data_IF_749160548858
#
_entry.id   IF_749160548858
#
_cell.length_a   1.000
_cell.length_b   1.000
_cell.length_c   1.000
_cell.angle_alpha   90.00
_cell.angle_beta   90.00
_cell.angle_gamma   90.00
#
_symmetry.space_group_name_H-M   'P 1'
#
loop_
_entity.id
_entity.type
_entity.pdbx_description
1 polymer ?
#
# COMPACT_ATOMS: atom_id res chain seq x y z
N UNK A 1 6.59 37.11 8.47
CA UNK A 1 5.84 36.30 7.28
C UNK A 1 6.80 36.23 6.35
N UNK A 2 7.67 34.29 6.50
CA UNK A 2 8.46 34.13 5.73
C UNK A 2 8.41 34.09 4.08
N UNK A 3 7.06 34.02 3.87
CA UNK A 3 6.69 33.94 2.02
C UNK A 3 6.99 35.33 1.42
N UNK A 4 6.46 36.31 2.70
CA UNK A 4 6.92 38.20 1.90
C UNK A 4 8.86 38.25 1.81
N UNK A 5 9.54 37.75 2.12
CA UNK A 5 11.21 37.69 2.53
C UNK A 5 11.91 36.83 0.79
N UNK A 6 11.32 36.27 0.29
CA UNK A 6 11.28 35.37 -1.03
C UNK A 6 10.00 35.90 -2.09
N UNK A 7 9.23 37.25 -1.79
CA UNK A 7 8.60 37.45 -2.58
C UNK A 7 7.46 36.43 -3.30
N UNK A 8 6.95 35.37 -2.89
CA UNK A 8 6.53 34.64 -2.90
C UNK A 8 5.00 34.79 -2.68
N UNK A 9 4.44 35.15 -4.03
CA UNK A 9 2.76 35.67 -3.95
C UNK A 9 1.66 34.29 -4.11
N UNK A 10 1.93 33.76 -4.44
CA UNK A 10 1.30 32.34 -4.46
C UNK A 10 1.96 31.00 -4.12
N UNK A 11 1.27 30.25 -3.33
CA UNK A 11 1.19 28.40 -3.73
C UNK A 11 0.77 28.10 -4.54
N UNK A 12 1.80 26.92 -4.67
CA UNK A 12 0.99 26.17 -6.03
C UNK A 12 0.14 24.96 -5.48
N UNK A 13 -1.58 25.06 -6.53
CA UNK A 13 -2.35 23.89 -5.81
C UNK A 13 -3.12 23.53 -6.69
N UNK A 14 -2.99 22.50 -7.61
CA UNK A 14 -3.64 21.76 -8.61
C UNK A 14 -5.07 21.10 -8.12
N UNK A 15 -6.18 21.19 -9.00
CA UNK A 15 -6.87 21.30 -8.28
C UNK A 15 -7.32 19.67 -8.94
N UNK A 16 -8.06 18.79 -7.99
CA UNK A 16 -8.29 17.14 -8.26
C UNK A 16 -9.24 16.67 -9.49
N UNK A 17 -9.08 15.99 -9.76
CA UNK A 17 -9.37 15.29 -11.44
C UNK A 17 -10.82 14.89 -10.83
N UNK A 18 -11.97 15.64 -12.09
CA UNK A 18 -13.45 15.61 -12.06
C UNK A 18 -13.47 13.87 -12.24
N UNK A 19 -14.39 13.53 -11.74
CA UNK A 19 -15.25 11.84 -11.53
C UNK A 19 -16.37 12.46 -12.84
N UNK A 20 -16.66 11.45 -14.17
CA UNK A 20 -17.69 11.56 -14.61
C UNK A 20 -19.26 11.20 -13.91
N UNK A 21 -20.02 11.75 -13.94
CA UNK A 21 -21.49 11.00 -13.24
C UNK A 21 -21.83 9.81 -14.04
N UNK A 22 -22.97 9.00 -13.64
CA UNK A 22 -23.44 7.80 -13.83
C UNK A 22 -24.22 8.46 -15.46
N UNK A 23 -23.75 7.89 -16.40
CA UNK A 23 -24.44 8.72 -17.56
C UNK A 23 -23.95 9.66 -18.12
N UNK A 24 -22.75 10.01 -18.07
CA UNK A 24 -22.05 11.46 -18.44
C UNK A 24 -22.72 12.47 -18.54
N UNK A 25 -24.12 13.23 -17.39
CA UNK A 25 -24.67 14.02 -17.39
C UNK A 25 -23.98 14.66 -16.90
N UNK A 26 -23.99 16.43 -17.38
CA UNK A 26 -23.77 17.43 -17.24
C UNK A 26 -24.29 17.59 -15.12
N UNK A 27 -23.50 18.14 -14.36
CA UNK A 27 -23.72 18.53 -12.82
C UNK A 27 -22.72 18.93 -11.93
N UNK A 28 -22.75 18.80 -10.69
CA UNK A 28 -22.02 19.53 -9.57
C UNK A 28 -20.94 18.33 -9.54
N UNK A 29 -19.28 19.22 -9.41
CA UNK A 29 -18.02 18.48 -9.43
C UNK A 29 -17.87 17.38 -8.34
N UNK A 30 -17.85 16.45 -8.76
CA UNK A 30 -17.04 15.63 -7.67
C UNK A 30 -15.38 14.67 -7.85
N UNK A 31 -14.45 14.66 -7.09
CA UNK A 31 -13.60 14.20 -6.96
C UNK A 31 -13.62 12.06 -8.04
N UNK A 32 -12.26 11.97 -7.98
CA UNK A 32 -12.31 10.50 -8.83
C UNK A 32 -11.00 9.89 -7.58
N UNK A 33 -11.29 8.73 -7.31
CA UNK A 33 -10.80 7.83 -6.38
C UNK A 33 -10.13 6.72 -7.58
N UNK A 34 -8.83 6.77 -7.19
CA UNK A 34 -8.10 6.00 -8.16
C UNK A 34 -7.71 4.80 -7.26
N UNK A 35 -7.57 4.79 -5.86
CA UNK A 35 -7.71 3.30 -5.06
C UNK A 35 -8.51 2.45 -4.78
N UNK A 36 -8.99 1.27 -4.35
CA UNK A 36 -9.51 0.56 -3.95
C UNK A 36 -10.65 1.11 -2.69
N UNK A 37 -11.45 1.10 -2.57
CA UNK A 37 -12.38 1.45 -1.32
C UNK A 37 -12.42 0.51 -0.35
N UNK A 38 -11.98 -0.32 -0.95
CA UNK A 38 -11.51 -1.28 0.47
C UNK A 38 -10.44 -1.63 1.16
N UNK A 39 -10.45 -2.36 2.21
CA UNK A 39 -9.14 -2.84 2.77
C UNK A 39 -8.72 -3.95 2.44
N UNK A 40 -8.03 -3.69 1.04
CA UNK A 40 -7.45 -5.50 0.16
C UNK A 40 -5.98 -4.67 0.56
N UNK A 41 -4.88 -4.42 1.03
CA UNK A 41 -4.07 -4.32 0.90
C UNK A 41 -3.59 -3.59 -0.46
N UNK A 42 -3.91 -2.78 -1.70
CA UNK A 42 -3.91 -1.93 -2.25
C UNK A 42 -2.43 -1.00 -2.38
N UNK A 43 -2.15 -0.56 -1.10
CA UNK A 43 -0.82 -0.01 -0.68
C UNK A 43 0.36 -1.07 -1.45
N UNK A 44 0.26 -2.15 -1.68
CA UNK A 44 1.45 -3.04 -1.07
C UNK A 44 0.93 -3.75 -2.25
N UNK A 45 0.20 -3.71 -3.00
CA UNK A 45 -0.37 -4.84 -3.99
C UNK A 45 -0.72 -4.20 -5.49
N UNK A 46 -0.72 -2.95 -5.39
CA UNK A 46 -1.54 -2.21 -6.38
C UNK A 46 -2.66 -2.19 -6.55
N UNK A 47 -3.67 -1.76 -7.40
CA UNK A 47 -4.89 -1.61 -8.14
C UNK A 47 -4.79 -2.38 -9.23
N UNK A 48 -4.38 -2.46 -10.14
CA UNK A 48 -4.11 -2.96 -11.46
C UNK A 48 -3.66 -4.07 -11.57
N UNK A 49 -4.06 -5.14 -12.22
CA UNK A 49 -3.13 -6.52 -12.38
C UNK A 49 -2.08 -6.13 -12.99
N UNK A 50 -2.05 -5.77 -13.86
CA UNK A 50 -0.63 -5.52 -14.73
C UNK A 50 0.68 -4.96 -14.02
N UNK A 51 -0.06 -3.85 -12.87
CA UNK A 51 1.16 -3.31 -11.65
C UNK A 51 1.41 -4.56 -10.86
N UNK A 52 0.66 -5.30 -10.45
CA UNK A 52 0.74 -6.27 -9.20
C UNK A 52 1.66 -7.06 -9.75
N UNK A 53 1.42 -7.82 -11.16
CA UNK A 53 2.23 -8.43 -11.83
C UNK A 53 4.14 -8.14 -11.86
N UNK A 54 4.03 -7.10 -12.18
CA UNK A 54 5.47 -6.02 -11.85
C UNK A 54 5.82 -6.29 -11.09
N UNK A 55 5.28 -5.73 -9.60
CA UNK A 55 5.93 -6.01 -8.51
C UNK A 55 6.21 -6.84 -7.78
N UNK A 56 5.91 -8.36 -8.95
CA UNK A 56 6.36 -9.68 -8.67
C UNK A 56 7.36 -9.94 -8.75
N UNK A 57 8.34 -10.98 -8.41
CA UNK A 57 9.26 -11.56 -9.15
C UNK A 57 9.23 -12.98 -10.07
N UNK A 58 7.85 -13.11 -9.81
CA UNK A 58 7.78 -14.20 -11.21
C UNK A 58 7.91 -15.31 -10.30
N UNK A 59 8.67 -15.89 -8.92
CA UNK A 59 9.28 -17.09 -8.34
C UNK A 59 8.53 -16.95 -7.01
N UNK A 60 8.21 -18.14 -6.48
CA UNK A 60 8.01 -18.42 -5.44
C UNK A 60 6.78 -17.81 -4.48
N UNK A 61 6.13 -17.28 -5.31
CA UNK A 61 5.01 -16.19 -4.46
C UNK A 61 5.82 -14.64 -4.14
N UNK A 62 6.93 -14.33 -4.19
CA UNK A 62 7.15 -13.45 -4.06
C UNK A 62 7.49 -12.19 -4.48
N UNK A 63 7.22 -10.83 -3.68
CA UNK A 63 7.58 -9.58 -4.44
C UNK A 63 9.01 -9.36 -4.61
N UNK A 64 9.14 -8.62 -5.75
CA UNK A 64 10.69 -8.14 -5.53
C UNK A 64 11.05 -6.87 -4.87
N UNK A 65 12.58 -7.34 -4.46
CA UNK A 65 12.42 -6.53 -3.66
C UNK A 65 14.56 -6.15 -3.87
N UNK A 66 14.82 -5.17 -3.17
CA UNK A 66 16.29 -4.72 -3.47
C UNK A 66 17.39 -5.42 -2.55
N UNK A 67 17.99 -6.34 -2.63
CA UNK A 67 19.16 -6.75 -1.73
C UNK A 67 20.33 -6.08 -1.53
N UNK A 68 20.57 -4.46 -1.79
CA UNK A 68 21.65 -3.72 -2.02
C UNK A 68 22.41 -4.07 -0.62
N UNK A 69 21.99 -4.60 0.69
CA UNK A 69 22.91 -4.63 1.90
C UNK A 69 22.88 -5.68 2.29
N UNK A 70 22.50 -6.84 1.19
CA UNK A 70 22.44 -8.15 1.75
C UNK A 70 24.17 -8.51 1.93
N UNK A 71 25.26 -8.64 1.44
CA UNK A 71 26.64 -8.36 2.17
C UNK A 71 26.65 -8.45 3.56
N UNK A 72 26.06 -7.30 4.24
CA UNK A 72 26.58 -6.69 5.21
C UNK A 72 24.99 -7.39 6.22
N UNK A 73 24.36 -8.48 5.91
CA UNK A 73 23.39 -8.80 6.53
C UNK A 73 22.41 -8.33 6.68
N UNK A 74 21.63 -7.27 6.53
CA UNK A 74 20.91 -6.89 6.12
C UNK A 74 19.82 -7.29 5.68
N UNK A 75 18.62 -6.83 5.76
CA UNK A 75 17.30 -6.90 4.99
C UNK A 75 16.65 -6.53 3.57
N UNK A 76 16.43 -7.16 2.53
CA UNK A 76 16.12 -6.49 1.33
C UNK A 76 14.86 -5.04 1.53
N UNK A 77 15.63 -3.77 0.60
CA UNK A 77 14.57 -2.98 0.50
C UNK A 77 13.64 -2.67 -0.59
N UNK A 78 12.65 -2.34 -0.55
CA UNK A 78 11.56 -1.81 -1.68
C UNK A 78 12.49 -2.18 -2.83
N UNK A 79 11.76 -2.67 -4.01
CA UNK A 79 12.63 -2.10 -5.48
C UNK A 79 12.38 -0.85 -5.95
N UNK A 80 13.56 -0.44 -6.71
CA UNK A 80 13.73 0.77 -7.32
C UNK A 80 12.91 1.19 -8.29
N UNK A 81 11.95 2.60 -8.17
CA UNK A 81 11.48 2.98 -9.41
C UNK A 81 11.90 3.49 -10.39
N UNK A 82 12.18 2.57 -11.71
CA UNK A 82 13.13 2.78 -12.85
C UNK A 82 11.84 3.67 -13.71
N UNK A 83 10.88 3.50 -13.77
CA UNK A 83 9.92 3.73 -15.27
C UNK A 83 9.36 5.26 -14.25
N UNK A 84 9.04 6.75 -14.90
CA UNK A 84 8.78 8.11 -14.15
C UNK A 84 9.33 7.88 -12.77
N UNK A 85 10.69 7.92 -12.66
CA UNK A 85 11.15 7.68 -11.34
C UNK A 85 10.99 8.84 -10.06
N UNK A 86 10.43 10.26 -11.44
CA UNK A 86 10.16 11.45 -10.41
C UNK A 86 8.60 11.58 -10.09
N UNK A 87 7.97 10.27 -10.39
CA UNK A 87 6.13 10.59 -10.24
C UNK A 87 6.30 10.16 -8.33
N UNK A 88 5.89 11.31 -7.53
CA UNK A 88 5.65 10.65 -6.44
C UNK A 88 6.86 11.11 -5.00
N UNK A 89 7.53 11.31 -5.76
CA UNK A 89 9.03 11.76 -4.97
C UNK A 89 10.36 12.86 -6.02
N UNK A 90 10.67 13.03 -5.34
CA UNK A 90 11.62 14.29 -5.90
C UNK A 90 13.27 13.53 -5.68
N UNK A 91 13.65 13.50 -6.86
CA UNK A 91 14.73 12.97 -6.60
C UNK A 91 16.50 14.31 -6.32
N UNK A 92 17.58 14.09 -5.68
CA UNK A 92 18.38 15.18 -5.64
C UNK A 92 19.10 14.69 -6.68
N UNK A 93 19.06 13.75 -7.97
CA UNK A 93 20.45 13.29 -8.49
C UNK A 93 19.63 12.34 -9.28
N UNK A 94 20.26 12.02 -10.48
CA UNK A 94 19.49 11.19 -11.58
C UNK A 94 19.94 9.85 -11.11
N UNK A 95 21.29 9.80 -10.22
CA UNK A 95 21.42 8.19 -9.71
C UNK A 95 20.92 8.25 -8.41
N UNK A 96 19.92 8.71 -8.06
CA UNK A 96 18.90 8.24 -7.11
C UNK A 96 18.09 7.68 -7.57
N UNK A 97 17.16 6.27 -7.07
CA UNK A 97 15.81 5.80 -7.14
C UNK A 97 14.56 6.11 -6.05
N UNK A 98 13.82 6.35 -6.39
CA UNK A 98 12.35 6.44 -5.48
C UNK A 98 12.72 5.09 -5.06
N UNK A 99 11.58 4.43 -3.84
CA UNK A 99 11.17 3.40 -4.04
C UNK A 99 9.71 3.12 -4.89
N UNK A 100 9.95 1.88 -4.96
CA UNK A 100 8.39 1.56 -6.15
C UNK A 100 7.41 0.61 -5.31
N UNK A 101 6.43 0.73 -5.31
CA UNK A 101 5.05 -0.32 -4.28
C UNK A 101 3.86 0.11 -5.06
N UNK A 102 2.52 -0.23 -4.02
CA UNK A 102 1.62 -0.98 -4.63
C UNK A 102 1.12 0.63 -4.51
N UNK A 103 0.94 1.88 -4.02
CA UNK A 103 0.91 3.38 -4.46
C UNK A 103 2.20 3.99 -4.53
N UNK A 104 1.74 5.41 -5.02
CA UNK A 104 2.53 6.42 -5.37
C UNK A 104 3.61 7.08 -4.56
N UNK A 105 2.89 6.89 -3.69
CA UNK A 105 3.20 7.85 -2.18
C UNK A 105 3.80 7.34 -1.48
N UNK A 106 4.74 5.77 -1.46
CA UNK A 106 5.67 5.05 -0.47
C UNK A 106 7.18 6.55 -0.01
N UNK A 107 7.50 7.12 -0.93
CA UNK A 107 8.39 8.03 -0.62
C UNK A 107 8.19 9.54 -0.15
N UNK A 108 6.79 9.85 0.11
CA UNK A 108 6.30 10.83 1.04
C UNK A 108 7.07 11.66 2.04
N UNK A 109 7.27 10.05 2.87
CA UNK A 109 7.76 10.00 4.28
C UNK A 109 8.46 9.05 4.83
N UNK A 110 9.56 8.67 5.12
CA UNK A 110 10.40 7.52 5.86
C UNK A 110 10.05 6.83 6.23
N UNK A 111 8.94 7.26 7.29
CA UNK A 111 8.10 6.31 8.24
C UNK A 111 6.55 5.53 7.21
N UNK A 112 6.38 6.22 6.43
CA UNK A 112 5.70 5.30 5.32
C UNK A 112 6.36 4.34 4.46
N UNK A 113 7.26 4.82 3.67
CA UNK A 113 8.21 4.13 2.92
C UNK A 113 8.68 2.70 3.76
N UNK A 114 8.96 2.64 5.10
CA UNK A 114 9.10 1.79 6.64
C UNK A 114 8.33 1.02 6.52
N UNK A 115 7.15 1.38 6.25
CA UNK A 115 5.51 0.37 6.92
C UNK A 115 5.38 -0.25 5.44
N UNK A 116 5.47 0.87 4.38
CA UNK A 116 5.37 -0.22 2.86
C UNK A 116 6.62 -1.51 2.57
N UNK A 117 7.75 -1.31 3.19
CA UNK A 117 8.65 -2.07 3.30
C UNK A 117 8.48 -3.38 3.82
N UNK A 118 8.11 -2.65 5.57
CA UNK A 118 7.58 -4.23 6.53
C UNK A 118 6.72 -4.89 6.00
N UNK A 119 5.21 -4.66 5.79
CA UNK A 119 4.24 -5.55 4.40
C UNK A 119 4.80 -6.24 3.71
N UNK A 120 5.29 -5.56 2.21
CA UNK A 120 6.19 -6.67 1.28
C UNK A 120 7.07 -7.10 2.07
N UNK A 121 7.89 -7.21 3.03
CA UNK A 121 8.89 -8.49 3.73
C UNK A 121 7.92 -9.19 4.95
N UNK A 122 7.01 -8.92 5.44
CA UNK A 122 5.94 -9.72 5.48
C UNK A 122 5.47 -10.91 4.59
N UNK A 123 4.90 -10.61 3.62
CA UNK A 123 4.62 -11.30 2.16
C UNK A 123 5.32 -12.21 2.11
N UNK A 124 6.81 -11.66 1.52
CA UNK A 124 7.77 -12.86 1.59
C UNK A 124 8.38 -13.58 2.44
N UNK A 125 7.66 -13.84 3.32
CA UNK A 125 8.32 -14.34 4.81
C UNK A 125 6.90 -15.48 4.76
N UNK A 126 5.84 -14.91 4.65
CA UNK A 126 4.84 -15.87 4.82
C UNK A 126 4.63 -16.90 3.25
N UNK A 127 5.07 -16.53 2.04
CA UNK A 127 5.11 -17.21 1.06
C UNK A 127 6.42 -18.27 1.29
N UNK A 128 7.93 -17.53 1.74
CA UNK A 128 8.15 -18.77 2.39
C UNK A 128 8.23 -19.51 2.92
N UNK A 129 7.29 -19.67 3.88
CA UNK A 129 6.81 -20.26 4.92
C UNK A 129 5.62 -21.24 4.54
N UNK A 130 4.73 -20.57 3.47
CA UNK A 130 3.64 -21.73 3.26
C UNK A 130 4.30 -22.39 1.90
N UNK A 131 5.27 -21.76 1.45
CA UNK A 131 5.91 -23.02 0.19
C UNK A 131 6.32 -23.93 1.14
N UNK A 132 7.55 -24.24 1.94
CA UNK A 132 7.65 -25.46 3.00
C UNK A 132 6.91 -26.23 3.39
N UNK A 133 5.51 -25.55 3.86
CA UNK A 133 4.60 -26.75 4.20
C UNK A 133 3.47 -27.24 2.98
N UNK A 134 3.89 -26.48 1.76
CA UNK A 134 2.81 -26.58 1.01
C UNK A 134 3.59 -27.05 -0.28
N UNK A 135 4.59 -27.91 -0.72
CA UNK A 135 5.47 -28.25 -1.63
C UNK A 135 5.05 -28.36 -2.76
N UNK A 136 4.11 -28.03 -2.93
CA UNK A 136 2.82 -28.56 -4.01
C UNK A 136 2.27 -27.67 -5.03
N UNK A 137 2.00 -25.70 -4.10
CA UNK A 137 1.49 -24.63 -4.36
C UNK A 137 2.62 -24.14 -5.77
N UNK A 138 2.16 -23.53 -6.44
CA UNK A 138 2.33 -22.73 -7.60
C UNK A 138 2.77 -21.53 -7.16
N UNK A 139 3.82 -20.84 -8.01
CA UNK A 139 4.06 -19.57 -7.77
C UNK A 139 2.58 -18.55 -7.73
N UNK A 140 1.85 -18.58 -8.24
CA UNK A 140 0.34 -17.88 -8.27
C UNK A 140 -0.27 -18.26 -6.91
N UNK A 141 -0.43 -19.75 -6.48
CA UNK A 141 -1.36 -19.93 -5.49
C UNK A 141 -0.41 -19.01 -3.79
N UNK A 142 0.68 -19.52 -3.88
CA UNK A 142 1.90 -18.66 -3.00
C UNK A 142 1.43 -17.49 -2.92
N UNK A 143 1.35 -16.50 -3.79
CA UNK A 143 1.25 -15.11 -3.89
C UNK A 143 0.28 -14.76 -3.67
N UNK A 144 -0.87 -15.62 -4.02
CA UNK A 144 -2.59 -15.16 -3.61
C UNK A 144 -2.91 -15.66 -1.92
N UNK A 145 -2.06 -16.68 -1.70
CA UNK A 145 -2.38 -17.03 -0.41
C UNK A 145 -2.56 -16.16 0.85
N UNK A 146 -0.60 -15.64 0.72
CA UNK A 146 0.17 -15.15 1.19
C UNK A 146 -0.16 -12.98 1.05
N UNK A 147 -1.01 -12.68 0.03
CA UNK A 147 -2.04 -12.03 -0.03
C UNK A 147 -3.52 -11.24 0.76
N UNK A 148 -3.90 -12.71 1.06
CA UNK A 148 -5.21 -13.17 1.62
C UNK A 148 -4.30 -12.97 2.84
N UNK A 149 -3.55 -12.97 3.49
CA UNK A 149 -3.08 -13.32 4.91
C UNK A 149 -2.47 -11.86 5.26
N UNK A 150 -2.17 -10.91 4.54
CA UNK A 150 -1.16 -9.68 4.86
C UNK A 150 -2.73 -8.98 4.95
N UNK A 151 -3.51 -8.93 4.21
CA UNK A 151 -4.70 -7.96 3.95
C UNK A 151 -5.78 -8.30 5.06
N UNK A 152 -5.99 -9.42 5.47
CA UNK A 152 -6.28 -10.28 6.96
C UNK A 152 -5.69 -9.33 8.21
N UNK A 153 -4.11 -9.52 8.46
CA UNK A 153 -3.38 -8.77 9.39
C UNK A 153 -3.85 -7.22 9.56
N UNK A 154 -3.90 -6.64 8.16
CA UNK A 154 -3.99 -4.81 7.88
C UNK A 154 -5.68 -4.59 8.50
N UNK A 155 -6.34 -5.65 7.92
CA UNK A 155 -8.08 -5.44 8.49
C UNK A 155 -8.07 -5.34 9.93
N UNK A 156 -7.21 -6.90 10.29
CA UNK A 156 -7.24 -7.18 11.94
C UNK A 156 -6.42 -5.76 12.50
N UNK A 157 -5.52 -5.37 12.61
CA UNK A 157 -4.55 -3.99 12.78
C UNK A 157 -5.41 -2.99 12.91
N UNK A 158 -6.18 -2.74 11.47
CA UNK A 158 -7.15 -1.76 11.82
C UNK A 158 -8.03 -1.69 12.68
N UNK A 159 -8.79 -2.84 12.76
CA UNK A 159 -10.69 -2.38 13.23
C UNK A 159 -10.10 -3.06 15.31
N UNK A 160 -9.21 -3.55 15.33
CA UNK A 160 -8.95 -4.15 16.48
C UNK A 160 -7.88 -3.25 17.31
N UNK A 161 -7.22 -2.34 17.00
CA UNK A 161 -6.07 -1.59 17.62
C UNK A 161 -6.21 -0.48 17.01
N UNK A 162 -6.31 0.08 15.85
CA UNK A 162 -5.95 1.73 15.25
C UNK A 162 -7.60 2.47 15.71
N UNK A 163 -8.92 1.84 15.18
CA UNK A 163 -9.72 2.74 15.13
C UNK A 163 -10.30 2.55 16.93
N UNK A 164 -10.78 1.66 17.60
CA UNK A 164 -11.06 2.11 19.05
C UNK A 164 -10.11 3.26 19.49
N UNK A 165 -8.64 3.46 19.62
CA UNK A 165 -7.93 4.43 19.83
C UNK A 165 -8.58 5.74 19.19
N UNK A 166 -8.82 6.15 18.38
CA UNK A 166 -9.26 6.94 17.44
C UNK A 166 -10.79 7.10 17.48
N UNK A 167 -11.93 6.67 17.61
CA UNK A 167 -13.04 6.35 17.56
C UNK A 167 -13.83 6.27 18.90
N UNK A 168 -12.72 5.46 19.88
CA UNK A 168 -13.67 5.53 20.95
C UNK A 168 -14.60 3.98 21.30
N UNK A 169 -14.60 3.65 22.57
CA UNK A 169 -15.38 2.17 22.64
C UNK A 169 -17.02 2.59 21.69
N UNK A 170 -17.56 3.79 22.63
CA UNK A 170 -19.19 3.94 22.07
C UNK A 170 -19.08 4.08 20.82
N UNK A 171 -18.32 4.67 19.86
CA UNK A 171 -18.71 4.76 18.27
C UNK A 171 -18.25 3.15 17.63
N UNK A 172 -17.47 2.84 18.32
CA UNK A 172 -17.21 1.16 17.64
C UNK A 172 -18.28 0.38 18.49
N UNK A 173 -19.18 0.22 19.28
CA UNK A 173 -20.24 -0.37 19.53
C UNK A 173 -21.55 0.33 18.50
N UNK A 174 -21.82 1.27 18.58
CA UNK A 174 -22.93 1.79 17.93
C UNK A 174 -22.72 1.93 16.18
N UNK A 175 -21.68 1.39 15.91
CA UNK A 175 -21.54 1.06 14.30
C UNK A 175 -20.94 -0.52 14.72
N UNK A 176 -21.37 -1.49 15.14
CA UNK A 176 -20.97 -2.87 15.34
C UNK A 176 -19.28 -2.98 14.70
N UNK A 177 -18.60 -2.13 14.75
CA UNK A 177 -17.05 -2.52 14.54
C UNK A 177 -16.28 -3.34 15.13
N UNK A 178 -16.84 -3.49 16.59
CA UNK A 178 -16.01 -4.24 17.55
C UNK A 178 -15.95 -6.00 16.89
N UNK A 179 -14.60 -6.36 17.19
CA UNK A 179 -14.29 -7.93 16.51
C UNK A 179 -14.71 -8.89 17.46
N UNK A 180 -15.25 -9.99 16.85
CA UNK A 180 -15.20 -10.98 18.12
C UNK A 180 -13.76 -11.77 18.16
N UNK A 181 -13.96 -12.42 19.49
CA UNK A 181 -13.08 -13.01 19.74
C UNK A 181 -12.37 -14.32 19.24
N UNK A 182 -13.69 -15.06 18.61
CA UNK A 182 -13.48 -16.37 17.83
C UNK A 182 -14.37 -16.54 16.82
N UNK A 183 -14.39 -17.14 16.22
CA UNK A 183 -15.56 -17.43 14.62
C UNK A 183 -15.33 -17.08 13.47
N UNK A 184 -16.02 -16.68 12.91
CA UNK A 184 -16.52 -15.66 11.60
C UNK A 184 -17.56 -14.91 11.69
N UNK A 185 -17.08 -13.64 11.23
CA UNK A 185 -18.57 -12.58 11.55
C UNK A 185 -18.62 -12.62 9.48
N UNK A 186 -20.28 -13.25 9.83
CA UNK A 186 -20.78 -13.26 8.71
C UNK A 186 -21.52 -11.96 7.94
N UNK A 187 -21.15 -10.81 8.98
CA UNK A 187 -22.33 -9.31 8.73
C UNK A 187 -21.74 -8.59 7.92
N UNK A 188 -22.12 -8.55 6.74
CA UNK A 188 -21.18 -6.72 6.12
C UNK A 188 -22.95 -5.90 5.50
#
# INVERSE_FOLDING_TARGET
>A
YFYKKFNIKCQDFVRSFPAPRPGCKLGSRTPFNLLTGVIDGNTVYGINEEFSRHLRSGYGGLLRMNPVFSEFGLKDLLPLKVVDPDEGCTRANSSEFCFEAGEIRVNEQLVLACMHTLMAREHNRLARELSKINPHWDDETLYQEARRIIIAQIQHITFNEFLPIILGKEVMEKFGLILEKQGYWDGY
#
